data_IF_593809769271
#
_entry.id   IF_593809769271
#
_cell.length_a   1.000
_cell.length_b   1.000
_cell.length_c   1.000
_cell.angle_alpha   90.00
_cell.angle_beta   90.00
_cell.angle_gamma   90.00
#
_symmetry.space_group_name_H-M   'P 1'
#
loop_
_entity.id
_entity.type
_entity.pdbx_description
1 polymer ?
#
# COMPACT_ATOMS: atom_id res chain seq x y z
N UNK A 1 4.55 -6.86 -10.56
CA UNK A 1 4.52 -7.34 -9.42
C UNK A 1 4.61 -6.19 -7.97
N UNK A 2 3.31 -5.07 -7.88
CA UNK A 2 2.58 -3.96 -7.55
C UNK A 2 2.56 -3.96 -5.94
N UNK A 3 2.04 -5.20 -5.42
CA UNK A 3 2.06 -5.25 -3.85
C UNK A 3 3.71 -5.25 -3.24
N UNK A 4 3.53 -4.77 -1.96
CA UNK A 4 4.80 -4.89 -0.63
C UNK A 4 3.72 -4.83 0.25
N UNK A 5 4.49 -5.35 1.31
CA UNK A 5 3.85 -5.23 3.29
C UNK A 5 5.56 -5.15 3.76
N UNK A 6 5.41 -4.28 4.81
CA UNK A 6 6.20 -4.78 5.86
C UNK A 6 5.97 -4.79 6.90
N UNK A 7 5.96 -6.01 7.95
CA UNK A 7 5.27 -6.35 9.17
C UNK A 7 6.25 -6.31 9.96
N UNK A 8 5.85 -5.72 11.32
CA UNK A 8 6.65 -6.44 12.89
C UNK A 8 6.53 -7.26 13.04
N UNK A 9 5.51 -8.60 12.65
CA UNK A 9 5.91 -9.64 13.12
C UNK A 9 5.55 -10.66 12.02
N UNK A 10 6.32 -12.05 12.12
CA UNK A 10 6.82 -12.92 11.30
C UNK A 10 5.25 -13.79 10.79
N UNK A 11 4.34 -13.49 11.43
CA UNK A 11 2.89 -13.75 10.65
C UNK A 11 2.28 -13.54 9.58
N UNK A 12 3.53 -13.13 8.50
CA UNK A 12 3.17 -12.61 7.37
C UNK A 12 2.84 -13.61 5.81
N UNK A 13 3.80 -15.29 6.72
CA UNK A 13 3.66 -16.63 5.83
C UNK A 13 1.96 -16.95 4.54
N UNK A 14 0.89 -16.06 4.71
CA UNK A 14 -0.20 -16.31 4.16
C UNK A 14 -0.36 -15.06 3.14
N UNK A 15 0.50 -13.57 3.02
CA UNK A 15 0.21 -12.85 2.05
C UNK A 15 1.04 -13.31 1.06
N UNK A 16 0.69 -13.64 -0.21
CA UNK A 16 1.42 -13.81 -1.52
C UNK A 16 2.08 -12.82 -2.19
N UNK A 17 2.41 -11.76 -0.91
CA UNK A 17 3.22 -10.30 -1.17
C UNK A 17 4.29 -10.06 -0.81
N UNK A 18 5.12 -9.40 -2.10
CA UNK A 18 6.71 -8.97 -1.51
C UNK A 18 7.16 -8.21 -0.25
N UNK A 19 7.98 -9.00 0.55
CA UNK A 19 8.67 -7.87 1.61
C UNK A 19 8.69 -6.73 0.71
N UNK A 20 8.55 -5.13 1.81
CA UNK A 20 9.18 -4.00 0.72
C UNK A 20 10.23 -4.23 1.29
N UNK A 21 11.67 -3.98 0.29
CA UNK A 21 12.88 -3.96 0.49
C UNK A 21 13.17 -2.75 1.51
N UNK A 22 14.32 -2.99 1.81
CA UNK A 22 15.73 -1.75 2.41
C UNK A 22 16.12 -0.97 1.17
N UNK A 23 16.54 0.20 1.45
CA UNK A 23 16.87 1.14 0.44
C UNK A 23 18.12 0.61 0.27
N UNK A 24 18.89 0.72 -0.62
CA UNK A 24 20.03 -0.04 -1.02
C UNK A 24 20.21 1.48 -1.14
N UNK A 25 21.12 2.68 0.08
CA UNK A 25 21.69 3.71 -0.44
C UNK A 25 23.28 3.21 -0.67
N UNK A 26 23.31 3.48 -2.40
CA UNK A 26 24.14 3.60 -2.87
C UNK A 26 25.17 4.69 -2.46
N UNK A 27 24.89 5.69 -1.80
CA UNK A 27 25.82 7.08 -0.86
C UNK A 27 26.10 6.75 -0.11
N UNK A 28 27.55 6.34 -0.35
CA UNK A 28 28.22 5.75 1.18
C UNK A 28 28.41 7.15 1.90
N UNK A 29 28.22 6.89 3.30
CA UNK A 29 29.01 7.84 3.99
C UNK A 29 27.88 8.68 4.96
N UNK A 30 26.33 8.27 5.11
CA UNK A 30 25.52 8.95 6.28
C UNK A 30 24.88 7.78 6.78
N UNK A 31 25.18 7.41 8.09
CA UNK A 31 24.56 6.41 9.07
C UNK A 31 22.89 6.93 8.97
N UNK A 32 22.35 5.55 8.11
CA UNK A 32 20.84 5.70 8.01
C UNK A 32 20.27 5.42 9.35
N UNK A 33 19.80 6.44 9.46
CA UNK A 33 19.08 5.82 10.69
C UNK A 33 18.12 4.95 10.24
N UNK A 34 17.53 3.80 11.56
CA UNK A 34 16.74 2.76 11.14
C UNK A 34 15.53 3.10 10.93
N UNK A 35 15.32 4.29 11.20
CA UNK A 35 13.45 4.99 10.33
C UNK A 35 13.70 5.34 9.14
N UNK A 36 14.66 5.49 8.33
CA UNK A 36 15.30 5.70 6.92
C UNK A 36 15.26 4.30 5.94
N UNK A 37 15.29 3.52 6.99
CA UNK A 37 15.31 2.50 6.36
C UNK A 37 15.07 1.41 4.82
N UNK A 38 13.41 2.04 4.81
CA UNK A 38 12.86 1.50 3.99
C UNK A 38 11.88 2.65 3.01
N UNK A 39 11.65 2.42 2.27
CA UNK A 39 10.97 3.19 1.32
C UNK A 39 9.39 3.04 1.76
N UNK A 40 8.99 3.79 2.46
CA UNK A 40 7.58 3.95 2.87
C UNK A 40 6.81 5.13 2.67
N UNK A 41 5.94 4.98 1.26
CA UNK A 41 5.03 5.97 0.50
C UNK A 41 4.22 6.34 2.03
N UNK A 42 3.63 8.09 1.45
CA UNK A 42 2.83 8.36 2.68
C UNK A 42 3.27 9.59 3.30
N UNK A 43 4.38 9.81 2.91
CA UNK A 43 5.39 10.78 3.94
C UNK A 43 5.68 10.62 5.74
N UNK A 44 6.16 11.89 6.23
CA UNK A 44 6.59 11.15 7.50
C UNK A 44 5.96 10.08 8.67
N UNK A 45 4.79 10.45 8.35
CA UNK A 45 3.39 10.21 9.10
C UNK A 45 3.46 8.54 9.12
N UNK A 46 3.31 7.78 8.18
CA UNK A 46 3.01 6.66 7.78
C UNK A 46 4.23 5.65 8.37
N UNK A 47 5.41 6.46 8.08
CA UNK A 47 6.85 5.55 8.54
C UNK A 47 6.84 6.22 10.36
N UNK A 48 6.86 7.42 11.06
CA UNK A 48 6.56 7.55 12.04
C UNK A 48 5.49 6.54 12.69
N UNK A 49 4.72 6.58 12.27
CA UNK A 49 3.28 5.68 12.90
C UNK A 49 4.11 3.87 13.18
N UNK A 50 4.43 3.49 12.16
CA UNK A 50 4.92 1.80 11.78
C UNK A 50 6.40 2.25 13.16
N UNK A 51 7.53 3.31 13.08
CA UNK A 51 8.17 3.26 14.06
C UNK A 51 7.75 2.90 15.34
N UNK A 52 6.85 4.12 15.61
CA UNK A 52 6.33 4.09 17.23
C UNK A 52 5.51 3.05 17.52
N UNK A 53 4.78 2.33 16.79
CA UNK A 53 4.01 0.28 16.92
C UNK A 53 5.20 -0.22 17.28
N UNK A 54 6.45 -0.22 16.43
CA UNK A 54 7.84 -1.19 16.53
C UNK A 54 8.29 -0.62 17.77
N UNK A 55 8.90 0.21 18.42
CA UNK A 55 9.05 0.78 20.01
C UNK A 55 7.99 0.62 20.91
N UNK A 56 6.84 0.68 20.79
CA UNK A 56 6.16 0.55 21.66
C UNK A 56 5.18 -1.17 21.57
N UNK A 57 6.15 -1.75 21.09
CA UNK A 57 5.78 -3.55 20.38
C UNK A 57 4.16 -3.75 20.35
N UNK A 58 3.94 -3.23 19.49
CA UNK A 58 2.01 -2.92 18.57
C UNK A 58 2.76 -3.39 17.62
N UNK A 59 2.05 -4.74 17.28
CA UNK A 59 1.79 -5.56 16.29
C UNK A 59 1.61 -4.75 14.93
N UNK A 60 2.10 -4.29 13.77
CA UNK A 60 1.76 -3.08 12.50
C UNK A 60 2.30 -3.29 11.47
N UNK A 61 1.71 -3.59 10.46
CA UNK A 61 1.98 -4.18 9.13
C UNK A 61 1.29 -3.16 8.01
N UNK A 62 2.32 -2.42 7.52
CA UNK A 62 2.22 -1.89 6.22
C UNK A 62 1.93 -2.66 5.21
N UNK A 63 1.15 -1.83 4.12
CA UNK A 63 0.38 -2.86 2.92
C UNK A 63 0.59 -1.00 1.67
N UNK A 64 1.34 -1.74 0.77
CA UNK A 64 1.56 -0.46 -0.51
C UNK A 64 1.17 -1.28 -1.73
N UNK A 65 0.81 -0.59 -2.56
CA UNK A 65 1.01 -0.75 -4.17
C UNK A 65 1.65 0.78 -4.55
N UNK A 66 2.30 0.25 -5.68
CA UNK A 66 2.57 1.26 -5.99
C UNK A 66 2.00 1.54 -8.04
N UNK A 67 1.44 2.51 -7.61
CA UNK A 67 0.50 2.25 -8.92
C UNK A 67 0.54 3.63 -9.64
N UNK A 68 0.19 3.50 -11.23
CA UNK A 68 0.21 3.93 -12.87
C UNK A 68 -0.62 5.48 -12.48
N UNK A 69 -0.07 6.75 -12.60
CA UNK A 69 -0.92 7.78 -12.47
C UNK A 69 -2.20 7.44 -13.60
N UNK A 70 -3.31 8.08 -12.88
CA UNK A 70 -4.61 7.91 -13.41
C UNK A 70 -5.66 6.53 -13.24
N UNK A 71 -4.82 5.85 -12.40
CA UNK A 71 -5.18 4.21 -11.84
C UNK A 71 -5.82 4.12 -10.70
N UNK A 72 -5.62 5.20 -10.05
CA UNK A 72 -5.14 5.58 -8.28
C UNK A 72 -6.42 4.63 -7.40
N UNK A 73 -7.88 5.36 -7.58
CA UNK A 73 -8.81 5.00 -7.21
C UNK A 73 -9.15 2.94 -7.92
N UNK A 74 -8.69 2.46 -8.56
CA UNK A 74 -8.95 1.06 -9.23
C UNK A 74 -8.11 0.45 -8.37
N UNK A 75 -6.20 0.86 -8.36
CA UNK A 75 -5.48 0.48 -7.53
C UNK A 75 -5.42 0.45 -5.94
N UNK A 76 -6.20 1.50 -5.64
CA UNK A 76 -6.81 1.27 -3.98
C UNK A 76 -7.79 0.17 -3.47
N UNK A 77 -8.80 0.11 -4.54
CA UNK A 77 -9.87 -1.01 -4.66
C UNK A 77 -9.29 -2.38 -4.61
N UNK A 78 -8.25 -2.74 -5.47
CA UNK A 78 -7.32 -3.75 -6.09
C UNK A 78 -6.83 -3.77 -4.36
N UNK A 79 -6.12 -2.75 -3.39
CA UNK A 79 -5.36 -3.14 -2.14
C UNK A 79 -6.31 -3.63 -0.70
N UNK A 80 -7.27 -3.06 -1.51
CA UNK A 80 -8.28 -3.47 0.11
C UNK A 80 -9.26 -4.59 -0.02
N UNK A 81 -9.67 -5.23 -1.62
CA UNK A 81 -10.11 -6.30 -1.07
C UNK A 81 -8.94 -7.32 -1.01
N UNK A 82 -7.75 -7.38 -1.56
CA UNK A 82 -6.30 -8.18 -0.52
C UNK A 82 -6.07 -8.20 0.48
N UNK A 83 -6.37 -6.46 1.41
CA UNK A 83 -6.63 -6.90 2.70
C UNK A 83 -7.40 -7.08 3.28
N UNK A 84 -9.15 -7.66 2.38
CA UNK A 84 -10.14 -8.16 3.15
C UNK A 84 -9.78 -9.56 2.95
N UNK A 85 -9.51 -10.20 1.94
CA UNK A 85 -9.13 -11.70 1.72
C UNK A 85 -8.03 -11.57 2.62
N UNK A 86 -7.03 -11.16 3.34
CA UNK A 86 -6.04 -11.67 3.81
C UNK A 86 -6.34 -11.85 5.21
N UNK A 87 -7.76 -10.49 5.53
CA UNK A 87 -7.49 -10.34 7.43
C UNK A 87 -8.83 -11.26 7.23
N UNK A 88 -9.16 -11.95 6.00
CA UNK A 88 -10.99 -12.15 5.73
C UNK A 88 -11.78 -11.85 6.73
N UNK A 89 -12.23 -10.32 6.66
CA UNK A 89 -12.91 -9.25 7.45
C UNK A 89 -13.91 -9.36 6.75
N UNK A 90 -13.89 -9.56 5.22
CA UNK A 90 -15.41 -9.42 4.29
C UNK A 90 -15.68 -10.62 3.15
N UNK A 91 -16.38 -11.39 3.18
CA UNK A 91 -16.45 -11.82 1.87
C UNK A 91 -16.94 -10.56 0.73
N UNK A 92 -15.68 -9.61 -0.01
CA UNK A 92 -16.71 -8.19 -0.68
C UNK A 92 -17.34 -8.78 -1.87
N UNK A 93 -18.77 -9.41 -1.73
CA UNK A 93 -19.08 -9.83 -2.81
C UNK A 93 -19.89 -8.68 -3.89
N UNK A 94 -19.31 -7.58 -3.52
CA UNK A 94 -19.42 -6.36 -5.31
C UNK A 94 -19.00 -5.22 -4.47
N UNK A 95 -18.28 -4.45 -4.27
CA UNK A 95 -17.62 -3.55 -4.00
C UNK A 95 -18.76 -2.36 -5.13
N UNK A 96 -19.50 -1.75 -4.44
CA UNK A 96 -20.12 -0.22 -5.67
C UNK A 96 -19.35 0.33 -5.24
N UNK A 97 -18.58 1.31 -6.69
CA UNK A 97 -17.94 2.48 -6.15
C UNK A 97 -19.18 3.75 -5.95
N UNK A 98 -18.80 4.60 -5.15
CA UNK A 98 -19.24 5.96 -5.05
C UNK A 98 -19.97 6.58 -5.96
N UNK A 99 -21.05 7.19 -6.61
CA UNK A 99 -22.01 7.53 -7.33
C UNK A 99 -21.05 8.82 -7.82
N UNK A 100 -20.17 9.63 -6.86
CA UNK A 100 -19.38 10.89 -6.96
C UNK A 100 -18.34 10.92 -7.87
N UNK A 101 -17.28 9.20 -7.83
CA UNK A 101 -16.27 8.71 -8.62
C UNK A 101 -16.50 8.54 -9.99
N UNK A 102 -17.63 7.50 -9.79
CA UNK A 102 -18.51 6.84 -11.40
C UNK A 102 -18.62 8.45 -12.66
N UNK A 103 -19.33 9.21 -12.15
CA UNK A 103 -19.15 10.14 -12.87
C UNK A 103 -18.05 10.98 -13.24
N UNK A 104 -17.13 10.86 -12.31
CA UNK A 104 -15.90 11.56 -12.69
C UNK A 104 -14.72 10.42 -13.74
N UNK A 105 -15.40 8.92 -13.68
CA UNK A 105 -14.56 8.21 -14.27
C UNK A 105 -14.95 8.08 -16.14
N UNK A 106 -16.58 8.75 -16.11
CA UNK A 106 -17.40 8.76 -16.82
C UNK A 106 -17.10 9.99 -18.27
N UNK A 107 -16.85 10.67 -17.08
CA UNK A 107 -16.10 11.74 -17.72
C UNK A 107 -14.74 12.31 -18.73
N UNK A 108 -13.93 11.04 -18.46
CA UNK A 108 -12.61 11.01 -18.68
C UNK A 108 -12.52 9.92 -20.12
N UNK A 109 -13.37 9.35 -20.23
CA UNK A 109 -13.78 8.66 -21.14
C UNK A 109 -14.15 9.33 -22.48
N UNK A 110 -12.69 9.60 -23.48
CA UNK A 110 -13.02 10.68 -24.62
C UNK A 110 -13.25 9.76 -25.46
N UNK A 111 -14.80 9.82 -26.07
CA UNK A 111 -15.51 9.32 -27.21
C UNK A 111 -14.58 8.71 -28.24
N UNK A 112 -14.57 7.26 -28.49
CA UNK A 112 -13.98 7.11 -29.90
C UNK A 112 -14.31 7.95 -30.92
N UNK A 113 -13.24 8.33 -31.59
CA UNK A 113 -13.16 9.55 -32.40
C UNK A 113 -13.75 8.82 -33.86
N UNK A 114 -15.10 8.94 -34.38
CA UNK A 114 -14.92 8.05 -35.59
C UNK A 114 -14.73 8.86 -36.99
#
# INVERSE_FOLDING_TARGET
>A
EQFRYLSTTLDSNNLNWIVLEERQDKHHHKIVRDRDRYYIAGGGIANRLFYTAQQSQIPATILLMFTDIGQEVQHANELLIRLNQWKKWCQVEQWQMPTSQRAWVETQTVPPIY
#
